data_IF_468979158934
#
_entry.id   IF_468979158934
#
_cell.length_a   1.000
_cell.length_b   1.000
_cell.length_c   1.000
_cell.angle_alpha   90.00
_cell.angle_beta   90.00
_cell.angle_gamma   90.00
#
_symmetry.space_group_name_H-M   'P 1'
#
loop_
_entity.id
_entity.type
_entity.pdbx_description
1 polymer ?
#
# COMPACT_ATOMS: atom_id res chain seq x y z
N UNK A 1 -14.55 -41.20 -1.60
CA UNK A 1 -13.50 -40.38 -1.63
C UNK A 1 -13.83 -39.14 -2.48
N UNK A 2 -12.69 -38.37 -1.65
CA UNK A 2 -13.21 -36.83 -2.53
C UNK A 2 -11.68 -36.66 -3.58
N UNK A 3 -12.42 -36.07 -4.89
CA UNK A 3 -11.69 -36.36 -6.23
C UNK A 3 -10.38 -35.58 -6.64
N UNK A 4 -9.70 -36.33 -6.16
CA UNK A 4 -8.08 -35.15 -6.31
C UNK A 4 -7.89 -34.01 -6.73
N UNK A 5 -9.12 -33.60 -7.66
CA UNK A 5 -9.31 -32.17 -8.37
C UNK A 5 -10.59 -31.22 -7.66
N UNK A 6 -10.37 -31.70 -6.63
CA UNK A 6 -11.63 -30.90 -5.73
C UNK A 6 -10.31 -30.44 -4.06
N UNK A 7 -9.09 -29.95 -4.89
CA UNK A 7 -8.51 -30.02 -3.67
C UNK A 7 -7.88 -28.52 -3.83
N UNK A 8 -7.20 -28.15 -2.82
CA UNK A 8 -7.04 -26.21 -3.30
C UNK A 8 -6.17 -26.27 -4.26
N UNK A 9 -4.56 -27.14 -4.28
CA UNK A 9 -4.33 -27.30 -5.16
C UNK A 9 -4.29 -27.19 -6.46
N UNK A 10 -5.14 -28.18 -6.70
CA UNK A 10 -6.03 -27.86 -8.18
C UNK A 10 -6.64 -26.60 -8.44
N UNK A 11 -7.19 -26.08 -7.77
CA UNK A 11 -7.77 -24.63 -7.81
C UNK A 11 -6.76 -23.71 -8.02
N UNK A 12 -5.55 -23.96 -7.33
CA UNK A 12 -4.65 -23.30 -7.81
C UNK A 12 -3.81 -23.31 -8.79
N UNK A 13 -3.46 -24.93 -9.41
CA UNK A 13 -3.05 -25.13 -10.64
C UNK A 13 -4.10 -24.77 -11.79
N UNK A 14 -5.12 -24.55 -11.78
CA UNK A 14 -5.97 -24.20 -12.86
C UNK A 14 -6.39 -22.70 -12.91
N UNK A 15 -6.38 -21.92 -11.78
CA UNK A 15 -5.77 -20.69 -11.42
C UNK A 15 -4.81 -19.53 -12.29
N UNK A 16 -4.13 -20.76 -11.87
CA UNK A 16 -2.39 -20.45 -12.38
C UNK A 16 -1.82 -20.85 -13.82
N UNK A 17 -3.28 -21.23 -14.17
CA UNK A 17 -3.00 -21.57 -16.03
C UNK A 17 -2.71 -20.35 -17.02
N UNK A 18 -2.49 -19.68 -16.73
CA UNK A 18 -1.34 -18.07 -17.21
C UNK A 18 0.42 -18.80 -16.61
N UNK A 19 0.73 -19.38 -17.95
CA UNK A 19 2.07 -18.92 -18.05
C UNK A 19 3.02 -17.98 -16.57
N UNK A 20 3.49 -17.68 -16.14
CA UNK A 20 4.37 -16.74 -15.89
C UNK A 20 5.15 -15.66 -16.69
N UNK A 21 4.50 -15.22 -17.51
CA UNK A 21 4.65 -14.19 -18.48
C UNK A 21 5.16 -13.45 -17.37
N UNK A 22 6.62 -13.08 -17.45
CA UNK A 22 7.60 -12.16 -16.50
C UNK A 22 6.59 -10.95 -16.73
N UNK A 23 6.05 -10.70 -15.80
CA UNK A 23 5.55 -9.23 -15.42
C UNK A 23 6.67 -8.06 -15.52
N UNK A 24 6.12 -7.20 -15.57
CA UNK A 24 7.88 -5.68 -15.21
C UNK A 24 8.06 -6.09 -14.02
N UNK A 25 9.28 -6.36 -14.54
CA UNK A 25 10.26 -6.24 -13.46
C UNK A 25 9.67 -5.26 -12.08
N UNK A 26 10.34 -5.30 -10.67
CA UNK A 26 9.29 -4.26 -9.54
C UNK A 26 9.87 -2.57 -10.26
N UNK A 27 11.17 -2.79 -10.55
CA UNK A 27 11.90 -1.73 -10.60
C UNK A 27 11.26 -0.99 -12.30
N UNK A 28 10.99 -1.75 -13.13
CA UNK A 28 10.16 -1.38 -14.19
C UNK A 28 8.33 -0.78 -13.76
N UNK A 29 7.73 -1.05 -12.94
CA UNK A 29 6.66 -0.68 -12.16
C UNK A 29 6.88 0.29 -11.75
N UNK A 30 7.90 0.42 -10.69
CA UNK A 30 8.16 1.87 -9.64
C UNK A 30 8.65 2.90 -10.86
N UNK A 31 9.37 3.11 -11.84
CA UNK A 31 9.47 3.42 -12.31
C UNK A 31 8.43 4.05 -13.53
N UNK A 32 7.61 2.92 -14.08
CA UNK A 32 6.09 3.68 -14.53
C UNK A 32 5.18 4.72 -13.67
N UNK A 33 5.27 4.10 -12.10
CA UNK A 33 4.79 5.32 -11.28
C UNK A 33 5.32 6.37 -11.25
N UNK A 34 6.87 6.63 -10.90
CA UNK A 34 7.63 7.94 -10.66
C UNK A 34 7.11 8.73 -12.24
N UNK A 35 7.07 8.24 -13.15
CA UNK A 35 6.94 9.00 -14.38
C UNK A 35 5.82 9.27 -14.70
N UNK A 36 5.03 8.58 -14.59
CA UNK A 36 3.53 9.40 -13.98
C UNK A 36 3.36 10.04 -13.25
N UNK A 37 3.42 9.93 -12.17
CA UNK A 37 3.49 10.94 -11.29
C UNK A 37 4.31 12.65 -11.87
N UNK A 38 5.50 12.46 -11.72
CA UNK A 38 6.20 13.50 -12.69
C UNK A 38 5.38 13.93 -13.62
N UNK A 39 5.01 13.45 -14.57
CA UNK A 39 4.07 13.42 -16.27
C UNK A 39 2.78 14.94 -15.03
N UNK A 40 2.26 14.37 -14.02
CA UNK A 40 0.93 14.96 -13.74
C UNK A 40 1.21 16.11 -13.01
N UNK A 41 2.04 16.13 -11.97
CA UNK A 41 2.24 17.54 -10.74
C UNK A 41 3.52 18.06 -11.04
N UNK A 42 4.77 17.51 -12.28
CA UNK A 42 5.69 17.88 -12.21
C UNK A 42 6.43 16.90 -11.12
N UNK A 43 7.94 17.32 -11.07
CA UNK A 43 9.14 16.76 -10.26
C UNK A 43 8.89 16.71 -8.86
N UNK A 44 8.80 18.25 -8.58
CA UNK A 44 8.66 18.82 -7.21
C UNK A 44 7.19 18.34 -6.91
N UNK A 45 6.36 17.85 -7.44
CA UNK A 45 5.06 17.55 -6.82
C UNK A 45 5.24 16.15 -7.08
N UNK A 46 5.79 15.66 -7.35
CA UNK A 46 6.13 13.97 -7.40
C UNK A 46 6.61 13.84 -5.95
N UNK A 47 7.50 14.59 -6.26
CA UNK A 47 8.50 14.64 -4.37
C UNK A 47 7.64 14.57 -3.27
N UNK A 48 6.96 15.78 -3.29
CA UNK A 48 6.04 15.66 -2.45
C UNK A 48 4.83 14.73 -1.89
N UNK A 49 4.24 14.58 -3.29
CA UNK A 49 3.13 13.25 -3.40
C UNK A 49 4.10 11.66 -2.43
N UNK A 50 5.09 11.78 -2.78
CA UNK A 50 5.73 10.22 -2.59
C UNK A 50 6.21 10.53 -1.46
N UNK A 51 6.72 11.75 -0.73
CA UNK A 51 7.23 12.37 0.65
C UNK A 51 5.59 12.52 1.67
N UNK A 52 4.78 12.60 0.76
CA UNK A 52 3.62 12.92 1.75
C UNK A 52 3.18 11.25 2.07
N UNK A 53 3.21 10.17 1.01
CA UNK A 53 2.73 9.20 1.36
C UNK A 53 3.43 7.99 1.95
N UNK A 54 4.64 8.33 2.31
CA UNK A 54 5.98 7.62 3.16
C UNK A 54 5.46 8.06 4.64
N UNK A 55 5.21 9.37 4.95
CA UNK A 55 4.58 9.89 6.02
C UNK A 55 3.59 9.36 6.60
N UNK A 56 2.70 9.08 5.47
CA UNK A 56 1.44 8.90 5.89
C UNK A 56 1.24 6.95 6.16
N UNK A 57 2.01 6.37 5.69
CA UNK A 57 2.39 4.99 6.48
C UNK A 57 3.05 4.72 7.17
N UNK A 58 4.19 5.56 7.64
CA UNK A 58 4.95 5.35 9.08
C UNK A 58 3.87 6.14 10.14
N UNK A 59 3.13 6.96 9.69
CA UNK A 59 2.31 6.97 10.87
C UNK A 59 1.16 5.85 10.81
N UNK A 60 0.85 5.17 10.28
CA UNK A 60 -0.24 4.33 10.28
C UNK A 60 0.39 3.15 10.77
N UNK A 61 1.55 2.74 10.72
CA UNK A 61 2.12 2.08 10.69
C UNK A 61 2.56 1.68 12.54
N UNK A 62 3.02 2.90 12.80
CA UNK A 62 2.76 3.30 14.59
C UNK A 62 1.76 2.93 15.19
N UNK A 63 0.67 3.37 14.60
CA UNK A 63 -0.39 3.21 15.01
C UNK A 63 -1.03 1.67 15.25
N UNK A 64 -1.03 0.76 14.38
CA UNK A 64 -1.05 -0.38 14.18
C UNK A 64 0.05 -1.17 15.38
N UNK A 65 1.24 -0.62 15.72
CA UNK A 65 2.33 -0.94 16.13
C UNK A 65 1.92 -0.95 17.27
N UNK A 66 1.43 0.11 18.04
CA UNK A 66 0.57 0.61 19.14
C UNK A 66 -0.87 0.12 19.66
N UNK A 67 -1.63 -0.18 18.81
CA UNK A 67 -2.40 -0.98 18.58
C UNK A 67 -2.12 -2.71 18.86
N UNK A 68 -1.49 -3.33 18.36
CA UNK A 68 -1.07 -4.53 18.70
C UNK A 68 -0.52 -4.68 19.90
N UNK A 69 0.70 -3.80 20.29
CA UNK A 69 1.34 -3.79 21.85
C UNK A 69 0.16 -3.53 22.84
N UNK A 70 -1.07 -3.22 22.56
CA UNK A 70 -1.67 -3.41 23.82
C UNK A 70 -2.97 -4.05 23.40
N UNK A 71 -2.66 -5.12 23.01
CA UNK A 71 -4.09 -5.74 22.27
C UNK A 71 -5.56 -5.65 21.61
N UNK A 72 -4.79 -4.22 21.15
CA UNK A 72 -6.75 -3.47 20.84
C UNK A 72 -6.65 -3.50 19.53
N UNK A 73 -8.02 -3.99 19.12
CA UNK A 73 -8.39 -3.41 17.97
C UNK A 73 -8.05 -2.39 16.96
N UNK A 74 -8.08 -2.55 15.86
CA UNK A 74 -7.92 -1.26 14.95
C UNK A 74 -9.39 -1.06 14.79
N UNK A 75 -9.80 0.45 15.09
CA UNK A 75 -11.14 1.30 14.44
C UNK A 75 -11.25 2.21 13.64
N UNK A 76 -12.44 2.49 12.83
CA UNK A 76 -12.57 3.48 11.83
C UNK A 76 -12.20 4.62 12.12
N UNK A 77 -12.45 4.87 13.83
CA UNK A 77 -11.92 6.31 14.46
C UNK A 77 -10.43 6.54 14.50
N UNK A 78 -9.69 5.20 14.84
CA UNK A 78 -8.22 5.25 14.39
C UNK A 78 -7.90 5.88 13.73
N UNK A 79 -8.23 5.13 12.36
CA UNK A 79 -7.37 5.52 10.93
C UNK A 79 -7.60 7.12 10.72
N UNK A 80 -9.29 7.67 11.00
CA UNK A 80 -9.84 8.94 10.87
C UNK A 80 -8.25 9.68 11.64
N UNK A 81 -8.52 9.32 12.99
CA UNK A 81 -7.41 10.26 13.60
C UNK A 81 -6.31 10.67 12.81
N UNK A 82 -5.22 9.37 12.91
CA UNK A 82 -4.22 9.75 11.57
C UNK A 82 -4.44 10.79 10.36
N UNK A 83 -5.14 10.17 9.96
CA UNK A 83 -5.47 11.31 8.66
C UNK A 83 -5.96 12.79 8.96
N UNK A 84 -6.75 12.86 10.12
CA UNK A 84 -6.93 14.01 10.69
C UNK A 84 -5.39 14.97 11.44
N UNK A 85 -4.49 14.10 11.94
CA UNK A 85 -3.18 15.12 11.94
C UNK A 85 -2.42 15.54 11.07
N UNK A 86 -2.02 13.81 10.05
CA UNK A 86 -2.05 14.48 8.57
C UNK A 86 -2.10 15.38 7.95
N UNK A 87 -3.52 16.13 7.59
CA UNK A 87 -3.79 17.10 7.37
C UNK A 87 -3.41 18.31 8.27
N UNK A 88 -4.03 18.05 9.67
CA UNK A 88 -3.38 19.66 10.63
C UNK A 88 -2.06 19.36 10.18
N UNK A 89 -0.71 18.94 10.44
CA UNK A 89 0.40 19.19 10.04
C UNK A 89 0.79 19.95 8.36
N UNK A 90 0.14 19.24 7.61
CA UNK A 90 0.33 19.74 6.07
C UNK A 90 -0.31 21.41 6.03
N UNK A 91 -1.23 22.17 7.31
CA UNK A 91 -1.57 23.49 7.02
C UNK A 91 -0.84 23.99 7.94
N UNK A 92 -0.16 23.49 9.12
CA UNK A 92 0.91 24.62 9.62
C UNK A 92 1.84 25.00 9.38
N UNK A 93 1.94 26.32 8.81
CA UNK A 93 3.21 26.82 8.27
C UNK A 93 4.28 26.69 8.96
N UNK A 94 5.90 25.95 8.46
CA UNK A 94 6.59 26.12 9.35
C UNK A 94 7.37 27.45 9.64
#
# INVERSE_FOLDING_TARGET
>A
LLDSEDTLAAYVRKSSGHEPTAGPSQEAEEKRVIDGLVSMAGRDGAISIIQGYEKMKGKLTEMIAKKAANNSTVTEEDVKRVFNELRGERKRPR
#
